data_IF_823557493117
#
_entry.id   IF_823557493117
#
_cell.length_a   1.000
_cell.length_b   1.000
_cell.length_c   1.000
_cell.angle_alpha   90.00
_cell.angle_beta   90.00
_cell.angle_gamma   90.00
#
_symmetry.space_group_name_H-M   'P 1'
#
loop_
_entity.id
_entity.type
_entity.pdbx_description
1 polymer ?
#
# COMPACT_ATOMS: atom_id res chain seq x y z
N UNK A 1 25.69 -44.15 17.95
CA UNK A 1 25.69 -43.11 18.22
C UNK A 1 25.94 -41.74 17.09
N UNK A 2 24.78 -41.44 17.10
CA UNK A 2 24.70 -40.38 15.96
C UNK A 2 24.88 -39.05 16.13
N UNK A 3 25.98 -38.93 15.73
CA UNK A 3 26.72 -37.12 16.28
C UNK A 3 26.55 -36.80 15.67
N UNK A 4 25.10 -35.70 15.81
CA UNK A 4 24.44 -34.42 15.46
C UNK A 4 25.86 -33.22 14.99
N UNK A 5 26.49 -33.35 14.35
CA UNK A 5 27.34 -32.24 13.71
C UNK A 5 26.37 -31.04 13.55
N UNK A 6 26.26 -29.87 14.30
CA UNK A 6 25.58 -28.70 14.07
C UNK A 6 26.41 -28.18 12.97
N UNK A 7 25.89 -28.21 11.98
CA UNK A 7 26.11 -27.22 10.76
C UNK A 7 26.09 -26.30 11.24
N UNK A 8 27.28 -25.59 11.64
CA UNK A 8 27.88 -23.80 10.82
C UNK A 8 27.95 -23.47 9.91
N UNK A 9 26.09 -23.33 9.69
CA UNK A 9 26.02 -22.30 8.87
C UNK A 9 26.67 -21.61 8.77
N UNK A 10 27.82 -21.38 7.85
CA UNK A 10 28.76 -20.36 7.74
C UNK A 10 27.91 -19.70 6.28
N UNK A 11 28.39 -18.25 6.50
CA UNK A 11 27.95 -17.29 5.26
C UNK A 11 28.58 -18.40 3.85
N UNK A 12 27.89 -18.55 2.70
CA UNK A 12 27.87 -18.91 1.80
C UNK A 12 28.73 -18.09 0.53
N UNK A 13 30.07 -19.42 0.09
CA UNK A 13 31.18 -17.84 -0.95
C UNK A 13 30.33 -17.21 -1.87
N UNK A 14 29.17 -16.97 -2.45
CA UNK A 14 28.30 -16.54 -3.06
C UNK A 14 27.80 -15.38 -2.26
N UNK A 15 27.33 -15.07 -0.82
CA UNK A 15 27.10 -14.42 0.13
C UNK A 15 28.04 -13.25 0.17
N UNK A 16 29.01 -13.88 0.74
CA UNK A 16 30.35 -13.17 0.88
C UNK A 16 30.41 -11.98 -0.13
N UNK A 17 31.00 -12.61 -1.49
CA UNK A 17 30.92 -11.96 -2.92
C UNK A 17 29.42 -11.26 -3.04
N UNK A 18 28.64 -10.77 -2.46
CA UNK A 18 27.68 -10.26 -2.51
C UNK A 18 27.84 -9.05 -1.58
N UNK A 19 28.73 -8.92 -0.28
CA UNK A 19 28.69 -8.08 0.67
C UNK A 19 29.55 -7.61 -0.07
N UNK A 20 31.26 -8.18 -0.60
CA UNK A 20 31.98 -7.17 -1.28
C UNK A 20 31.36 -6.68 -2.36
N UNK A 21 30.67 -7.10 -2.95
CA UNK A 21 30.36 -6.29 -4.61
C UNK A 21 29.32 -5.26 -4.02
N UNK A 22 28.76 -4.56 -2.71
CA UNK A 22 27.50 -4.27 -2.58
C UNK A 22 27.76 -2.39 -3.03
N UNK A 23 28.93 -2.27 -2.90
CA UNK A 23 29.25 -0.48 -3.17
C UNK A 23 29.70 -0.29 -4.85
N UNK A 24 29.59 -1.47 -5.63
CA UNK A 24 30.23 -1.59 -7.07
C UNK A 24 29.13 -0.43 -7.62
N UNK A 25 29.85 0.74 -8.68
CA UNK A 25 29.29 1.26 -9.56
C UNK A 25 28.35 1.07 -10.62
N UNK A 26 29.12 -0.31 -11.21
CA UNK A 26 28.09 -0.80 -12.33
C UNK A 26 26.59 -1.64 -11.34
N UNK A 27 26.37 -1.87 -10.45
CA UNK A 27 25.52 -2.51 -9.83
C UNK A 27 24.81 -0.91 -9.12
N UNK A 28 25.06 0.19 -8.86
CA UNK A 28 24.34 1.09 -8.70
C UNK A 28 23.33 1.97 -9.79
N UNK A 29 22.11 2.39 -9.50
CA UNK A 29 21.00 2.56 -10.06
C UNK A 29 20.62 0.98 -10.88
N UNK A 30 21.44 -0.01 -11.06
CA UNK A 30 20.70 -1.10 -11.71
C UNK A 30 18.92 -1.54 -11.02
N UNK A 31 18.12 -1.87 -11.75
CA UNK A 31 17.12 -2.40 -10.62
C UNK A 31 17.52 -3.56 -10.11
N UNK A 32 16.81 -4.03 -9.02
CA UNK A 32 17.22 -4.96 -8.22
C UNK A 32 17.11 -6.48 -8.65
N UNK A 33 16.07 -6.94 -9.95
CA UNK A 33 16.21 -7.91 -10.85
C UNK A 33 17.46 -8.14 -11.85
N UNK A 34 17.62 -6.89 -12.27
CA UNK A 34 18.70 -7.04 -13.38
C UNK A 34 20.26 -7.38 -12.29
N UNK A 35 20.44 -6.41 -11.12
CA UNK A 35 21.44 -6.64 -10.26
C UNK A 35 21.25 -7.80 -9.36
N UNK A 36 21.10 -8.79 -9.40
CA UNK A 36 21.17 -10.45 -9.28
C UNK A 36 21.81 -11.00 -10.30
N UNK A 37 20.93 -10.96 -11.66
CA UNK A 37 21.27 -11.34 -12.71
C UNK A 37 23.00 -11.25 -12.84
N UNK A 38 22.79 -10.07 -12.78
CA UNK A 38 24.77 -9.29 -13.01
C UNK A 38 25.53 -9.76 -12.42
N UNK A 39 25.53 -9.92 -10.78
CA UNK A 39 25.89 -10.45 -9.72
C UNK A 39 26.36 -11.70 -9.88
N UNK A 40 25.55 -12.67 -10.91
CA UNK A 40 25.61 -14.26 -10.82
C UNK A 40 26.19 -14.58 -11.80
N UNK A 41 26.55 -13.52 -13.13
CA UNK A 41 27.40 -13.92 -13.84
C UNK A 41 29.10 -12.79 -13.63
N UNK A 42 28.89 -11.79 -12.83
CA UNK A 42 30.54 -11.60 -12.26
C UNK A 42 30.66 -12.72 -11.32
N UNK A 43 30.57 -13.23 -10.67
CA UNK A 43 30.35 -14.18 -9.73
C UNK A 43 31.12 -15.77 -10.75
N UNK A 44 30.30 -15.92 -11.78
CA UNK A 44 31.03 -17.13 -12.68
C UNK A 44 32.14 -16.47 -13.60
N UNK A 45 32.26 -15.05 -13.58
CA UNK A 45 33.79 -15.01 -14.22
C UNK A 45 34.89 -15.00 -13.41
N UNK A 46 34.55 -14.80 -12.24
CA UNK A 46 36.17 -14.65 -11.00
C UNK A 46 36.64 -16.24 -11.33
N UNK A 47 37.62 -16.06 -11.20
CA UNK A 47 39.07 -16.83 -11.32
C UNK A 47 39.04 -17.83 -10.18
N UNK A 48 39.74 -19.33 -10.70
CA UNK A 48 39.61 -20.30 -10.00
C UNK A 48 39.92 -19.80 -8.65
N UNK A 49 41.14 -19.15 -8.86
CA UNK A 49 42.05 -19.03 -7.46
C UNK A 49 41.31 -17.55 -7.00
N UNK A 50 40.43 -16.62 -7.35
CA UNK A 50 39.54 -15.57 -6.35
C UNK A 50 38.93 -16.66 -6.00
N UNK A 51 38.05 -17.71 -6.46
CA UNK A 51 36.72 -18.33 -5.59
C UNK A 51 37.67 -19.41 -4.44
N UNK A 52 38.71 -19.98 -4.71
CA UNK A 52 39.21 -20.60 -3.46
C UNK A 52 39.39 -19.95 -2.40
N UNK A 53 40.12 -18.23 -2.97
CA UNK A 53 40.42 -17.14 -1.76
C UNK A 53 38.90 -16.90 -1.25
N UNK A 54 37.72 -16.88 -1.86
CA UNK A 54 36.50 -16.46 -1.53
C UNK A 54 35.80 -17.68 -0.66
N UNK A 55 36.23 -18.83 -1.12
CA UNK A 55 35.87 -20.09 0.23
C UNK A 55 36.40 -20.21 0.71
N UNK A 56 37.77 -19.74 1.08
CA UNK A 56 38.83 -19.68 2.36
C UNK A 56 37.96 -18.58 3.22
N UNK A 57 37.76 -17.11 2.92
CA UNK A 57 37.34 -16.06 3.66
C UNK A 57 35.79 -16.45 4.29
N UNK A 58 34.73 -17.61 3.45
CA UNK A 58 33.88 -17.70 3.45
C UNK A 58 33.16 -18.54 4.59
N UNK A 59 34.46 -19.31 4.92
CA UNK A 59 34.60 -20.69 5.53
C UNK A 59 35.03 -19.87 7.20
N UNK A 60 35.83 -18.57 6.96
CA UNK A 60 36.45 -18.27 8.80
C UNK A 60 34.97 -16.51 8.89
N UNK A 61 34.51 -16.40 7.61
CA UNK A 61 33.03 -15.54 8.26
C UNK A 61 32.86 -15.37 9.13
N UNK A 62 32.26 -15.09 10.54
CA UNK A 62 31.51 -15.12 11.54
C UNK A 62 29.83 -15.30 10.38
N UNK A 63 29.33 -16.63 11.67
CA UNK A 63 27.75 -16.56 11.29
C UNK A 63 26.78 -15.44 11.38
N UNK A 64 26.19 -14.97 10.34
CA UNK A 64 25.06 -13.82 10.55
C UNK A 64 23.88 -14.15 12.06
N UNK A 65 23.78 -13.46 13.07
CA UNK A 65 23.01 -13.73 14.14
C UNK A 65 21.82 -13.62 13.18
N UNK A 66 21.16 -14.90 13.49
CA UNK A 66 19.70 -15.12 12.97
C UNK A 66 18.78 -14.11 14.31
N UNK A 67 18.01 -13.74 13.80
CA UNK A 67 17.17 -12.77 14.82
C UNK A 67 16.56 -13.99 15.54
N UNK A 68 15.93 -14.19 16.53
CA UNK A 68 14.71 -14.56 17.57
C UNK A 68 13.79 -14.98 16.97
N UNK A 69 12.41 -15.54 16.77
CA UNK A 69 11.18 -15.06 16.56
C UNK A 69 11.15 -13.74 17.65
N UNK A 70 11.05 -13.89 19.11
CA UNK A 70 10.91 -13.18 19.61
C UNK A 70 11.29 -11.55 19.01
N UNK A 71 12.71 -11.40 18.70
CA UNK A 71 12.99 -10.42 18.12
C UNK A 71 12.49 -9.73 17.15
N UNK A 72 11.95 -10.47 16.06
CA UNK A 72 11.25 -10.47 15.00
C UNK A 72 9.87 -9.62 15.42
N UNK A 73 9.27 -10.72 16.21
CA UNK A 73 7.95 -10.10 17.32
C UNK A 73 7.90 -8.62 18.26
N UNK A 74 8.83 -8.44 18.45
CA UNK A 74 9.13 -7.43 18.83
C UNK A 74 8.98 -6.24 17.96
N UNK A 75 10.16 -6.49 16.96
CA UNK A 75 10.47 -5.18 16.13
C UNK A 75 9.28 -5.02 15.19
N UNK A 76 8.38 -5.93 15.38
CA UNK A 76 7.00 -6.05 14.38
C UNK A 76 5.93 -5.00 15.19
N UNK A 77 6.10 -5.22 16.55
CA UNK A 77 5.26 -4.53 17.32
C UNK A 77 6.11 -3.46 17.85
N UNK A 78 6.88 -3.01 18.02
CA UNK A 78 7.67 -1.49 18.20
C UNK A 78 7.22 -1.02 16.89
N UNK A 79 6.98 -1.12 15.30
CA UNK A 79 7.35 -0.49 14.16
C UNK A 79 4.67 -0.32 13.96
N UNK A 80 4.31 -1.59 15.09
CA UNK A 80 2.78 -1.28 14.91
C UNK A 80 2.72 -0.44 16.02
N UNK A 81 3.56 0.04 16.50
CA UNK A 81 3.47 1.26 17.94
C UNK A 81 4.19 2.54 17.45
N UNK A 82 4.60 2.76 16.06
CA UNK A 82 4.72 3.84 15.50
C UNK A 82 3.76 4.45 15.04
N UNK A 83 3.35 5.92 15.85
CA UNK A 83 2.10 6.54 15.72
C UNK A 83 1.39 6.65 14.79
N UNK A 84 -0.03 6.33 15.16
CA UNK A 84 -0.79 6.66 13.43
C UNK A 84 -0.89 7.95 13.49
N UNK A 85 -1.30 8.55 11.87
CA UNK A 85 -1.23 9.98 11.68
C UNK A 85 -2.66 10.40 12.39
N UNK A 86 -2.95 11.60 12.39
CA UNK A 86 -4.15 12.22 13.12
C UNK A 86 -5.71 11.84 12.41
N UNK A 87 -5.22 11.56 10.99
CA UNK A 87 -6.53 11.10 9.95
C UNK A 87 -6.49 9.49 10.61
N UNK A 88 -5.67 8.70 11.05
CA UNK A 88 -5.71 7.22 10.74
C UNK A 88 -6.32 7.30 12.20
N UNK A 89 -6.06 8.08 13.20
CA UNK A 89 -7.05 7.68 14.50
C UNK A 89 -8.79 8.16 14.36
N UNK A 90 -8.93 9.60 13.30
CA UNK A 90 -9.96 9.66 12.98
C UNK A 90 -10.82 8.66 11.93
N UNK A 91 -10.22 8.01 11.61
CA UNK A 91 -11.05 6.84 10.33
C UNK A 91 -11.13 5.82 10.98
N UNK A 92 -10.47 5.99 12.65
CA UNK A 92 -10.90 4.63 13.50
C UNK A 92 -12.17 4.71 14.35
N UNK A 93 -12.49 6.06 14.25
CA UNK A 93 -13.06 6.46 15.40
C UNK A 93 -14.73 6.59 14.97
N UNK A 94 -14.47 6.94 13.28
CA UNK A 94 -15.58 7.65 12.27
C UNK A 94 -16.09 6.26 11.18
N UNK A 95 -15.36 5.36 11.54
CA UNK A 95 -15.37 4.07 10.79
C UNK A 95 -16.99 3.55 10.48
N UNK A 96 -17.23 3.36 12.13
CA UNK A 96 -18.57 3.43 11.86
C UNK A 96 -19.56 3.46 11.12
N UNK A 97 -20.08 5.20 11.43
CA UNK A 97 -20.47 6.31 10.48
C UNK A 97 -20.63 5.39 8.64
N UNK A 98 -19.86 4.77 8.01
CA UNK A 98 -19.35 4.77 7.20
C UNK A 98 -19.47 3.08 6.82
N UNK A 99 -19.62 1.95 7.41
CA UNK A 99 -19.71 0.68 7.52
C UNK A 99 -20.78 0.40 6.28
N UNK A 100 -22.06 1.21 6.24
CA UNK A 100 -22.76 0.97 5.37
C UNK A 100 -22.54 0.85 4.34
N UNK A 101 -21.70 2.03 3.68
CA UNK A 101 -21.16 2.06 2.48
C UNK A 101 -20.60 0.99 1.47
N UNK A 102 -20.41 1.01 0.36
CA UNK A 102 -19.62 0.27 -0.48
C UNK A 102 -18.27 0.32 -0.10
N UNK A 103 -17.08 -0.30 0.04
CA UNK A 103 -15.39 -0.71 0.59
C UNK A 103 -15.15 0.70 -0.21
N UNK A 104 -14.68 0.51 -0.75
CA UNK A 104 -14.14 1.62 -2.17
C UNK A 104 -14.40 2.47 -1.79
N UNK A 105 -15.97 2.92 -1.56
CA UNK A 105 -16.47 4.93 -1.44
C UNK A 105 -15.89 5.04 0.42
N UNK A 106 -15.93 4.07 1.36
CA UNK A 106 -15.70 4.71 2.69
C UNK A 106 -14.56 5.66 2.98
N UNK A 107 -13.84 5.11 2.30
CA UNK A 107 -12.70 5.81 2.43
C UNK A 107 -12.30 7.24 2.14
N UNK A 108 -12.91 7.21 0.50
CA UNK A 108 -13.27 8.61 0.06
C UNK A 108 -14.56 10.00 1.05
N UNK A 109 -15.41 9.11 1.58
CA UNK A 109 -16.19 9.44 2.99
C UNK A 109 -15.86 9.92 4.15
N UNK A 110 -14.75 8.93 4.34
CA UNK A 110 -13.35 9.52 5.61
C UNK A 110 -12.72 10.46 5.31
N UNK A 111 -12.30 10.30 4.04
CA UNK A 111 -11.22 12.10 3.72
C UNK A 111 -12.25 13.00 3.40
N UNK A 112 -13.27 13.45 2.65
CA UNK A 112 -14.43 14.37 2.79
C UNK A 112 -14.55 14.64 4.61
N UNK A 113 -15.23 13.69 5.06
CA UNK A 113 -15.39 14.14 6.12
C UNK A 113 -14.12 14.77 7.25
N UNK A 114 -13.36 14.65 7.02
CA UNK A 114 -11.98 14.64 7.69
C UNK A 114 -11.14 16.27 6.96
N UNK A 115 -11.29 16.82 5.80
CA UNK A 115 -11.65 17.70 5.64
C UNK A 115 -12.55 18.78 5.99
N UNK A 116 -13.83 18.27 6.55
CA UNK A 116 -14.67 19.15 6.75
C UNK A 116 -14.39 18.82 8.49
N UNK A 117 -14.17 17.83 9.07
CA UNK A 117 -14.60 17.61 10.75
C UNK A 117 -12.95 18.27 10.71
N UNK A 118 -12.03 18.37 10.28
CA UNK A 118 -10.49 19.39 10.78
C UNK A 118 -10.71 20.04 11.18
N UNK A 119 -11.36 20.97 12.06
CA UNK A 119 -10.97 22.63 12.32
C UNK A 119 -9.94 23.06 11.60
N UNK A 120 -10.11 24.41 11.84
CA UNK A 120 -8.48 24.78 11.12
C UNK A 120 -7.87 24.86 12.63
N UNK A 121 -7.32 23.65 12.84
CA UNK A 121 -6.37 23.69 13.84
C UNK A 121 -5.22 23.70 13.87
N UNK A 122 -5.07 25.23 13.81
CA UNK A 122 -3.83 25.99 14.21
C UNK A 122 -2.33 25.49 13.82
N UNK A 123 -1.66 24.42 13.53
CA UNK A 123 -0.64 24.05 12.73
C UNK A 123 -0.03 25.33 11.91
N UNK A 124 -1.03 25.69 10.91
CA UNK A 124 -0.61 26.23 9.90
C UNK A 124 -0.31 28.36 10.66
N UNK A 125 -2.43 28.17 11.23
CA UNK A 125 -2.04 29.71 11.69
C UNK A 125 -1.15 30.06 12.57
N UNK A 126 -0.75 28.57 13.95
CA UNK A 126 0.02 29.36 14.40
C UNK A 126 1.83 29.64 14.09
N UNK A 127 1.83 29.40 12.68
CA UNK A 127 3.24 29.36 12.02
C UNK A 127 2.83 30.55 10.59
N UNK A 128 1.77 31.10 10.69
CA UNK A 128 1.21 32.57 10.18
C UNK A 128 0.97 33.92 10.66
N UNK A 129 0.80 33.70 12.35
CA UNK A 129 0.78 34.83 13.34
C UNK A 129 2.34 35.33 13.30
N UNK A 130 2.48 36.16 13.28
CA UNK A 130 3.76 37.08 13.46
C UNK A 130 3.88 37.20 15.45
N UNK A 131 4.76 36.71 15.69
CA UNK A 131 5.18 37.33 17.24
C UNK A 131 5.37 38.81 17.61
N UNK A 132 4.55 38.97 17.63
CA UNK A 132 3.88 40.44 18.27
C UNK A 132 4.14 40.34 20.15
N UNK A 133 5.50 40.92 20.29
CA UNK A 133 5.68 41.08 21.42
C UNK A 133 4.80 42.30 21.99
N UNK A 134 3.90 41.98 22.55
CA UNK A 134 3.25 43.18 23.84
C UNK A 134 3.09 42.36 25.13
N UNK A 135 3.98 42.80 26.15
CA UNK A 135 4.03 42.82 27.14
C UNK A 135 2.93 43.25 27.90
N UNK A 136 2.26 42.47 28.96
CA UNK A 136 0.65 43.28 29.80
C UNK A 136 -0.26 42.26 30.35
N UNK A 137 -0.03 42.07 31.70
CA UNK A 137 -1.23 41.46 32.07
C UNK A 137 -2.57 42.10 31.78
N UNK A 138 -3.47 40.64 31.84
CA UNK A 138 -5.28 40.74 32.68
C UNK A 138 -5.52 39.62 32.51
N UNK A 139 -6.37 39.10 33.47
CA UNK A 139 -6.62 38.47 34.01
C UNK A 139 -8.47 38.27 33.36
N UNK A 140 -8.98 37.11 33.15
CA UNK A 140 -10.13 37.05 32.97
C UNK A 140 -11.41 37.31 32.43
N UNK A 141 -11.81 37.43 31.28
CA UNK A 141 -12.92 37.75 30.12
C UNK A 141 -13.52 36.85 29.67
N UNK A 142 -15.47 36.27 29.79
CA UNK A 142 -16.03 36.14 29.34
C UNK A 142 -16.02 34.58 28.77
N UNK A 143 -16.72 33.54 29.32
CA UNK A 143 -18.16 33.89 29.75
C UNK A 143 -19.33 34.67 28.58
N UNK A 144 -19.12 34.81 26.95
CA UNK A 144 -19.50 35.13 26.01
C UNK A 144 -20.35 34.34 25.17
N UNK A 145 -21.76 34.33 25.63
CA UNK A 145 -23.11 34.06 25.27
C UNK A 145 -22.80 34.00 23.45
N UNK A 146 -22.02 34.61 22.74
CA UNK A 146 -22.17 34.58 21.17
C UNK A 146 -21.01 33.41 20.68
N UNK A 147 -20.35 32.80 21.79
CA UNK A 147 -19.69 30.83 21.60
C UNK A 147 -20.35 30.12 21.10
N UNK A 148 -21.52 29.82 21.60
CA UNK A 148 -22.74 28.58 21.93
C UNK A 148 -23.84 28.90 20.21
N UNK A 149 -24.05 29.98 19.86
CA UNK A 149 -24.57 30.48 18.88
C UNK A 149 -23.61 29.93 17.60
N UNK A 150 -22.34 30.23 17.43
CA UNK A 150 -21.38 29.69 16.28
C UNK A 150 -21.22 28.28 16.27
N UNK A 151 -21.48 27.58 17.37
CA UNK A 151 -21.51 25.88 17.24
C UNK A 151 -22.85 25.52 16.89
N UNK A 152 -23.72 25.94 16.81
CA UNK A 152 -25.04 25.60 17.14
C UNK A 152 -25.35 25.45 15.07
N UNK A 153 -24.55 27.03 15.00
CA UNK A 153 -24.88 27.15 13.33
C UNK A 153 -24.20 26.13 12.59
N UNK A 154 -22.68 25.78 12.90
CA UNK A 154 -21.80 25.31 12.60
C UNK A 154 -22.49 23.16 12.51
N UNK A 155 -22.96 23.03 13.12
CA UNK A 155 -24.12 21.43 13.51
C UNK A 155 -24.88 21.98 12.65
N UNK A 156 -25.73 22.77 11.90
CA UNK A 156 -26.59 22.99 11.04
C UNK A 156 -26.03 22.72 9.98
N UNK A 157 -24.86 23.55 9.31
CA UNK A 157 -24.03 22.96 8.30
C UNK A 157 -23.65 21.68 7.72
N UNK A 158 -22.94 20.73 8.98
CA UNK A 158 -22.36 19.92 9.10
C UNK A 158 -23.32 19.10 8.80
N UNK A 159 -24.95 19.05 8.77
CA UNK A 159 -26.05 18.07 8.99
C UNK A 159 -26.19 18.17 7.73
N UNK A 160 -26.45 19.34 7.24
CA UNK A 160 -27.25 19.66 5.89
C UNK A 160 -26.17 18.70 4.55
N UNK A 161 -24.52 19.44 4.88
CA UNK A 161 -23.44 18.92 3.93
C UNK A 161 -23.07 17.43 4.02
N UNK A 162 -23.67 16.62 4.91
CA UNK A 162 -23.62 15.17 5.40
C UNK A 162 -24.81 14.66 4.88
N UNK A 163 -25.88 15.28 4.50
CA UNK A 163 -27.53 14.94 3.75
C UNK A 163 -27.41 15.22 2.14
N UNK A 164 -26.49 16.05 2.01
CA UNK A 164 -26.26 16.47 0.47
C UNK A 164 -25.09 15.50 -0.32
N UNK A 165 -24.02 15.05 0.48
CA UNK A 165 -22.93 14.23 0.20
C UNK A 165 -23.43 12.81 -0.27
N UNK A 166 -24.43 12.40 1.15
CA UNK A 166 -24.77 10.90 1.10
C UNK A 166 -26.03 11.37 -0.32
N UNK A 167 -27.08 11.77 -0.75
CA UNK A 167 -27.71 11.63 -0.92
C UNK A 167 -26.98 12.25 -2.67
N UNK A 168 -25.76 12.91 -3.09
CA UNK A 168 -25.21 13.07 -4.48
C UNK A 168 -24.42 11.67 -4.12
N UNK A 169 -23.72 11.39 -3.60
CA UNK A 169 -22.90 9.83 -3.46
C UNK A 169 -24.34 8.52 -4.07
N UNK A 170 -25.33 8.70 -3.57
CA UNK A 170 -26.84 7.59 -3.97
C UNK A 170 -26.91 7.95 -5.53
N UNK A 171 -27.53 9.52 -6.10
CA UNK A 171 -27.37 9.55 -7.56
C UNK A 171 -26.63 9.25 -8.69
N UNK A 172 -25.72 9.61 -8.07
CA UNK A 172 -24.45 8.52 -9.11
C UNK A 172 -24.29 7.86 -8.82
N UNK A 173 -24.87 6.70 -7.95
CA UNK A 173 -24.92 4.85 -8.06
C UNK A 173 -25.89 5.12 -9.23
N UNK A 174 -27.28 5.63 -8.82
CA UNK A 174 -28.28 5.42 -9.53
C UNK A 174 -28.06 5.95 -11.67
N UNK A 175 -27.13 6.80 -11.55
CA UNK A 175 -26.75 6.80 -12.96
C UNK A 175 -25.68 5.70 -13.82
N UNK A 176 -24.61 5.48 -12.97
CA UNK A 176 -24.00 4.32 -13.10
C UNK A 176 -24.56 2.92 -13.64
N UNK A 177 -25.67 2.98 -12.74
CA UNK A 177 -26.68 1.42 -12.75
C UNK A 177 -27.19 2.05 -14.60
N UNK A 178 -27.75 3.01 -14.89
CA UNK A 178 -28.66 2.97 -15.62
C UNK A 178 -27.17 3.24 -17.01
N UNK A 179 -26.14 3.67 -17.13
CA UNK A 179 -25.04 3.64 -17.65
C UNK A 179 -24.87 1.80 -18.35
N UNK A 180 -24.58 1.14 -17.01
CA UNK A 180 -24.70 0.06 -17.38
C UNK A 180 -25.02 -0.72 -17.99
N UNK A 181 -26.88 -0.67 -17.69
CA UNK A 181 -27.55 -1.37 -18.48
C UNK A 181 -28.17 -0.98 -19.71
N UNK A 182 -27.88 0.58 -20.21
CA UNK A 182 -27.40 0.80 -22.20
C UNK A 182 -26.47 -0.32 -22.70
N UNK A 183 -25.50 -0.27 -22.18
CA UNK A 183 -24.44 -0.86 -22.65
C UNK A 183 -24.44 -1.81 -22.44
N UNK A 184 -25.42 -2.58 -21.88
CA UNK A 184 -25.18 -4.04 -21.78
C UNK A 184 -26.43 -4.43 -23.02
N UNK A 185 -27.32 -3.65 -23.66
CA UNK A 185 -28.77 -3.62 -24.22
C UNK A 185 -28.06 -3.57 -25.68
N UNK A 186 -27.25 -2.40 -25.77
CA UNK A 186 -26.37 -2.79 -27.31
C UNK A 186 -25.63 -3.40 -27.31
N UNK A 187 -25.22 -4.51 -26.21
CA UNK A 187 -24.22 -5.95 -27.09
C UNK A 187 -25.43 -7.10 -27.18
N UNK A 188 -26.65 -7.37 -27.03
CA UNK A 188 -27.71 -8.09 -27.59
C UNK A 188 -27.62 -8.42 -28.72
N UNK A 189 -27.88 -7.12 -29.38
CA UNK A 189 -28.39 -6.77 -30.79
C UNK A 189 -27.44 -7.19 -31.52
N UNK A 190 -26.16 -7.89 -31.66
CA UNK A 190 -24.81 -8.02 -32.45
C UNK A 190 -24.62 -9.22 -32.61
N UNK A 191 -24.94 -10.21 -31.27
CA UNK A 191 -24.82 -11.84 -31.51
C UNK A 191 -26.16 -12.74 -32.60
N UNK A 192 -26.92 -12.08 -33.06
CA UNK A 192 -27.32 -13.06 -33.47
C UNK A 192 -27.76 -13.37 -35.05
N UNK A 193 -26.90 -12.27 -36.14
CA UNK A 193 -26.64 -12.20 -37.51
C UNK A 193 -25.35 -13.11 -37.92
N UNK A 194 -25.18 -14.10 -37.18
CA UNK A 194 -23.46 -15.08 -37.70
C UNK A 194 -23.72 -16.01 -36.97
N UNK A 195 -25.02 -17.01 -37.60
CA UNK A 195 -24.68 -18.24 -37.63
C UNK A 195 -25.70 -19.26 -38.74
N UNK A 196 -24.84 -18.98 -40.03
CA UNK A 196 -25.41 -19.95 -41.31
C UNK A 196 -24.85 -21.67 -41.32
N UNK A 197 -24.99 -22.51 -40.99
CA UNK A 197 -24.72 -23.74 -40.81
C UNK A 197 -23.89 -24.67 -42.23
N UNK A 198 -22.60 -25.19 -42.07
CA UNK A 198 -22.00 -25.40 -43.09
C UNK A 198 -22.27 -26.92 -42.80
N UNK A 199 -22.21 -28.05 -44.43
CA UNK A 199 -22.84 -28.94 -44.73
C UNK A 199 -21.77 -29.58 -44.37
N UNK A 200 -21.79 -31.14 -43.77
CA UNK A 200 -20.37 -31.89 -43.28
C UNK A 200 -20.60 -32.91 -44.46
N UNK A 201 -19.26 -33.23 -45.47
CA UNK A 201 -19.06 -33.46 -46.45
C UNK A 201 -18.13 -34.96 -45.68
N UNK A 202 -18.75 -36.31 -45.74
CA UNK A 202 -17.93 -37.32 -45.50
C UNK A 202 -16.93 -38.02 -46.67
N UNK A 203 -16.00 -38.59 -46.09
CA UNK A 203 -14.96 -39.24 -47.15
C UNK A 203 -13.81 -39.31 -46.61
N UNK A 204 -12.67 -40.85 -46.58
CA UNK A 204 -13.60 -41.70 -46.63
C UNK A 204 -12.08 -42.85 -46.30
N UNK A 205 -12.28 -44.30 -45.72
CA UNK A 205 -11.48 -44.80 -44.94
C UNK A 205 -10.81 -45.03 -46.41
N UNK A 206 -9.42 -44.99 -46.01
CA UNK A 206 -8.53 -46.69 -46.85
C UNK A 206 -7.28 -47.08 -45.72
N UNK A 207 -7.91 -48.84 -45.96
CA UNK A 207 -7.20 -49.54 -45.16
C UNK A 207 -5.65 -49.90 -45.66
N UNK A 208 -4.67 -49.79 -44.52
CA UNK A 208 -3.55 -50.74 -45.28
C UNK A 208 -3.37 -52.13 -44.39
N UNK A 209 -3.51 -52.83 -45.37
CA UNK A 209 -2.99 -54.28 -45.07
C UNK A 209 -1.23 -54.50 -45.03
N UNK A 210 -0.68 -55.55 -45.20
CA UNK A 210 0.63 -55.83 -44.96
C UNK A 210 1.12 -54.76 -44.10
#
# INVERSE_FOLDING_TARGET
MLRVSVRLLGVSPFTLFMMDQKNNPELKGCAISKRGRLLSKMYKELSQNQRQELNRRAARHPTLPKRTREQRAEASRANRRKRKGGFAKFVQENYGQVRELNYRKRFEALSKLYEVMRPIEMEEVAKAVPKLKVSGKLDNAAKSTTARKKIKDTAKIVKTAMEEAVKEAADRDRENVREKVAIKGKKGLKEHEKKAPKEKVTKGRKEKLT
#
